data_IF_163283150542
#
_entry.id   IF_163283150542
#
_cell.length_a   1.000
_cell.length_b   1.000
_cell.length_c   1.000
_cell.angle_alpha   90.00
_cell.angle_beta   90.00
_cell.angle_gamma   90.00
#
_symmetry.space_group_name_H-M   'P 1'
#
loop_
_entity.id
_entity.type
_entity.pdbx_description
1 polymer ?
#
# COMPACT_ATOMS: atom_id res chain seq x y z
N UNK A 1 -6.15 32.84 68.61
CA UNK A 1 -5.16 33.23 69.64
C UNK A 1 -5.24 31.16 69.20
N UNK A 2 -3.94 30.86 68.48
CA UNK A 2 -3.46 29.10 68.78
C UNK A 2 -1.99 29.28 68.32
N UNK A 3 -1.44 29.02 69.37
CA UNK A 3 -0.08 28.54 69.70
C UNK A 3 0.16 27.17 69.56
N UNK A 4 0.92 26.89 68.29
CA UNK A 4 1.40 25.51 67.91
C UNK A 4 2.65 25.50 68.56
N UNK A 5 3.19 25.07 69.75
CA UNK A 5 4.40 24.33 69.91
C UNK A 5 5.10 23.30 69.02
N UNK A 6 5.74 23.55 68.47
CA UNK A 6 6.96 23.11 67.70
C UNK A 6 8.33 22.89 68.95
N UNK A 7 7.87 21.44 69.07
CA UNK A 7 8.72 21.02 69.98
C UNK A 7 9.58 19.74 68.86
N UNK A 8 10.45 20.29 68.74
CA UNK A 8 11.13 19.43 67.53
C UNK A 8 12.53 20.56 67.17
N UNK A 9 14.25 20.08 66.89
CA UNK A 9 15.40 20.30 66.96
C UNK A 9 15.31 21.43 65.56
N UNK A 10 16.36 22.35 66.38
CA UNK A 10 16.49 23.99 65.62
C UNK A 10 16.72 23.71 63.67
N UNK A 11 16.90 22.64 63.43
CA UNK A 11 17.58 22.44 62.32
C UNK A 11 16.75 22.28 61.07
N UNK A 12 15.23 21.32 61.98
CA UNK A 12 14.24 21.85 60.44
C UNK A 12 13.50 22.96 60.39
N UNK A 13 13.94 24.16 60.95
CA UNK A 13 13.26 25.60 60.42
C UNK A 13 13.66 26.31 59.66
N UNK A 14 14.96 25.71 59.85
CA UNK A 14 16.20 26.65 58.83
C UNK A 14 15.53 25.94 57.02
N UNK A 15 15.18 24.88 57.27
CA UNK A 15 14.55 24.89 55.36
C UNK A 15 13.46 25.25 55.05
N UNK A 16 12.29 25.68 55.76
CA UNK A 16 11.33 26.49 55.15
C UNK A 16 11.39 27.63 54.85
N UNK A 17 12.42 28.23 54.93
CA UNK A 17 12.91 29.71 54.16
C UNK A 17 13.35 29.73 53.31
N UNK A 18 14.06 28.73 52.67
CA UNK A 18 15.23 28.84 51.30
C UNK A 18 13.59 29.40 50.07
N UNK A 19 12.42 29.25 50.29
CA UNK A 19 11.34 28.90 49.15
C UNK A 19 10.65 30.75 48.59
N UNK A 20 11.07 31.51 49.47
CA UNK A 20 9.97 32.58 49.50
C UNK A 20 11.16 33.64 49.51
N UNK A 21 10.56 34.44 48.10
CA UNK A 21 11.42 35.87 47.63
C UNK A 21 11.73 36.45 48.65
N UNK A 22 12.99 37.42 48.17
CA UNK A 22 13.84 38.18 48.77
C UNK A 22 13.41 39.56 49.77
N UNK A 23 12.27 39.44 50.27
CA UNK A 23 11.17 40.09 50.79
C UNK A 23 11.35 39.44 52.12
N UNK A 24 11.35 38.11 52.39
CA UNK A 24 10.94 37.44 53.72
C UNK A 24 11.95 37.36 54.62
N UNK A 25 14.03 37.56 53.82
CA UNK A 25 15.04 37.89 54.93
C UNK A 25 14.77 38.96 55.52
N UNK A 26 14.45 40.11 55.07
CA UNK A 26 14.35 41.44 55.60
C UNK A 26 13.20 41.22 56.90
N UNK A 27 12.35 40.40 56.91
CA UNK A 27 11.43 40.16 57.85
C UNK A 27 11.77 39.04 59.03
N UNK A 28 12.72 38.33 58.79
CA UNK A 28 13.08 37.37 59.54
C UNK A 28 14.40 38.18 60.38
N UNK A 29 14.98 38.96 59.75
CA UNK A 29 16.15 39.19 60.39
C UNK A 29 15.53 40.51 61.33
N UNK A 30 14.31 41.09 60.88
CA UNK A 30 13.64 42.05 62.29
C UNK A 30 12.92 41.84 63.01
N UNK A 31 12.89 40.38 63.05
CA UNK A 31 12.17 39.66 64.15
C UNK A 31 13.20 38.59 65.34
N UNK A 32 14.20 38.81 64.42
CA UNK A 32 15.33 38.41 65.74
C UNK A 32 16.03 39.19 65.88
N UNK A 33 16.21 40.09 67.03
CA UNK A 33 17.13 40.60 67.71
C UNK A 33 18.31 40.47 67.88
N UNK A 34 18.61 39.88 66.99
CA UNK A 34 20.15 39.39 67.15
C UNK A 34 21.31 40.37 66.07
N UNK A 35 21.90 41.02 66.45
CA UNK A 35 22.99 41.90 65.93
C UNK A 35 23.91 40.62 64.92
N UNK A 36 22.84 40.78 64.13
CA UNK A 36 24.51 39.60 63.07
C UNK A 36 25.61 40.67 62.45
N UNK A 37 26.85 40.50 63.23
CA UNK A 37 27.93 41.15 62.07
C UNK A 37 27.53 41.23 60.40
N UNK A 38 27.45 42.33 60.35
CA UNK A 38 27.69 42.78 58.33
C UNK A 38 28.51 41.50 57.38
N UNK A 39 29.44 41.04 58.26
CA UNK A 39 30.21 40.33 57.12
C UNK A 39 29.95 38.67 57.37
N UNK A 40 28.65 38.35 58.05
CA UNK A 40 27.88 37.35 58.23
C UNK A 40 26.85 37.39 57.11
N UNK A 41 25.92 38.23 57.26
CA UNK A 41 24.79 38.58 56.56
C UNK A 41 25.68 38.57 54.74
N UNK A 42 26.80 38.93 54.62
CA UNK A 42 27.83 38.99 53.27
C UNK A 42 27.89 37.72 52.76
N UNK A 43 28.39 36.70 53.88
CA UNK A 43 28.92 35.26 53.69
C UNK A 43 27.78 34.22 53.19
N UNK A 44 26.65 34.77 53.94
CA UNK A 44 24.92 33.97 53.75
C UNK A 44 24.99 34.48 52.44
N UNK A 45 24.67 35.66 52.00
CA UNK A 45 24.16 36.00 50.77
C UNK A 45 24.95 35.36 49.52
N UNK A 46 26.33 35.46 49.70
CA UNK A 46 27.19 34.97 48.80
C UNK A 46 26.77 32.77 48.44
N UNK A 47 26.97 32.29 49.91
CA UNK A 47 26.37 31.21 50.12
C UNK A 47 24.93 31.00 49.02
N UNK A 48 24.07 31.68 49.05
CA UNK A 48 22.89 31.41 48.70
C UNK A 48 22.88 31.64 47.16
N UNK A 49 23.98 32.76 46.63
CA UNK A 49 24.14 32.94 45.37
C UNK A 49 24.76 31.82 44.73
N UNK A 50 26.43 31.14 45.42
CA UNK A 50 26.88 30.12 45.47
C UNK A 50 26.06 29.07 44.41
N UNK A 51 25.26 28.55 45.87
CA UNK A 51 24.22 27.64 45.77
C UNK A 51 22.73 27.44 44.95
N UNK A 52 22.08 28.80 44.43
CA UNK A 52 21.57 28.70 43.18
C UNK A 52 22.25 28.61 42.01
N UNK A 53 23.33 29.23 41.76
CA UNK A 53 24.21 28.62 40.44
C UNK A 53 24.75 27.66 40.31
N UNK A 54 24.86 27.03 40.98
CA UNK A 54 25.21 25.39 41.16
C UNK A 54 24.22 24.61 40.59
N UNK A 55 22.90 24.75 41.17
CA UNK A 55 21.39 24.07 40.82
C UNK A 55 20.93 24.72 39.66
N UNK A 56 21.27 26.07 39.43
CA UNK A 56 20.83 26.52 37.49
C UNK A 56 21.88 25.76 36.65
N UNK A 57 22.87 25.36 36.90
CA UNK A 57 24.22 24.88 36.09
C UNK A 57 23.95 23.28 35.84
N UNK A 58 23.36 22.61 37.41
CA UNK A 58 22.81 21.14 37.21
C UNK A 58 21.95 21.19 36.36
N UNK A 59 20.60 21.60 36.55
CA UNK A 59 19.25 21.37 35.77
C UNK A 59 20.19 21.67 34.19
N UNK A 60 20.46 22.67 34.03
CA UNK A 60 21.04 23.51 32.49
C UNK A 60 21.90 21.93 31.84
N UNK A 61 22.81 21.17 32.75
CA UNK A 61 23.35 19.80 32.37
C UNK A 61 22.24 19.06 32.34
N UNK A 62 21.20 18.77 33.25
CA UNK A 62 20.74 17.62 32.79
C UNK A 62 19.12 17.69 31.57
N UNK A 63 19.05 18.90 31.26
CA UNK A 63 18.12 19.58 30.28
C UNK A 63 19.30 19.19 29.19
N UNK A 64 20.40 19.79 28.66
CA UNK A 64 21.39 19.39 27.71
C UNK A 64 21.25 17.99 27.40
N UNK A 65 21.79 17.05 28.98
CA UNK A 65 21.38 15.60 28.50
C UNK A 65 20.56 15.09 28.17
N UNK A 66 19.33 15.03 28.43
CA UNK A 66 17.55 15.01 28.00
C UNK A 66 17.68 15.28 26.50
N UNK A 67 18.00 16.60 26.49
CA UNK A 67 17.84 17.07 24.85
C UNK A 67 18.73 16.43 23.87
N UNK A 68 19.91 16.33 24.10
CA UNK A 68 20.66 14.84 23.40
C UNK A 68 20.46 14.17 23.28
N UNK A 69 20.17 13.18 24.29
CA UNK A 69 19.35 11.79 24.05
C UNK A 69 18.03 12.04 23.17
N UNK A 70 17.23 12.36 23.05
CA UNK A 70 16.20 12.93 22.37
C UNK A 70 16.55 12.80 20.91
N UNK A 71 17.62 13.64 20.89
CA UNK A 71 17.91 14.13 19.48
C UNK A 71 18.41 12.58 18.93
N UNK A 72 19.16 12.12 19.74
CA UNK A 72 19.72 10.87 19.21
C UNK A 72 18.87 9.47 18.82
N UNK A 73 17.82 9.55 19.57
CA UNK A 73 16.63 8.61 19.17
C UNK A 73 15.74 8.83 18.10
N UNK A 74 15.62 10.61 18.08
CA UNK A 74 15.19 11.23 16.56
C UNK A 74 15.57 10.75 15.95
N UNK A 75 16.99 10.88 15.57
CA UNK A 75 17.87 10.33 14.77
C UNK A 75 18.02 9.37 14.02
N UNK A 76 17.93 8.23 15.56
CA UNK A 76 17.76 6.75 15.24
C UNK A 76 16.03 6.46 14.24
N UNK A 77 15.33 6.58 14.78
CA UNK A 77 14.12 6.87 13.98
C UNK A 77 14.15 7.41 12.57
N UNK A 78 14.49 8.46 12.16
CA UNK A 78 15.06 8.75 11.00
C UNK A 78 15.55 7.83 10.13
N UNK A 79 16.55 7.59 10.41
CA UNK A 79 17.52 6.09 9.64
C UNK A 79 16.82 5.19 9.62
N UNK A 80 16.02 4.57 10.56
CA UNK A 80 14.62 3.32 10.32
C UNK A 80 14.18 3.54 9.07
N UNK A 81 13.31 4.65 8.92
CA UNK A 81 12.72 5.26 8.34
C UNK A 81 12.93 5.45 6.79
N UNK A 82 14.60 5.98 6.98
CA UNK A 82 14.88 6.10 5.54
C UNK A 82 15.84 4.78 5.10
N UNK A 83 15.80 3.79 5.67
CA UNK A 83 15.70 2.01 5.28
C UNK A 83 14.39 1.44 5.00
N UNK A 84 13.10 1.92 5.77
CA UNK A 84 12.24 1.38 5.49
C UNK A 84 11.69 1.47 4.19
N UNK A 85 11.85 3.34 3.78
CA UNK A 85 11.65 3.90 2.40
C UNK A 85 12.75 3.26 1.09
N UNK A 86 13.69 3.20 1.25
CA UNK A 86 14.92 2.53 0.20
C UNK A 86 14.27 0.80 -0.13
N UNK A 87 13.91 0.75 1.13
CA UNK A 87 13.36 -1.30 0.84
C UNK A 87 12.08 -1.19 0.32
N UNK A 88 10.74 -0.10 0.65
CA UNK A 88 9.86 0.45 -0.31
C UNK A 88 9.91 0.53 -1.70
N UNK A 89 10.58 1.57 -2.05
CA UNK A 89 11.34 1.88 -3.21
C UNK A 89 11.79 0.77 -4.18
N UNK A 90 12.92 0.23 -3.91
CA UNK A 90 13.27 -1.25 -4.37
C UNK A 90 12.34 -1.83 -4.75
N UNK A 91 11.22 -2.47 -3.81
CA UNK A 91 9.95 -2.98 -4.00
C UNK A 91 9.23 -2.66 -5.46
N UNK A 92 8.80 -1.76 -5.02
CA UNK A 92 8.27 -0.37 -6.30
C UNK A 92 8.48 -0.87 -7.80
N UNK A 93 9.93 -0.35 -7.26
CA UNK A 93 10.51 -0.65 -9.17
C UNK A 93 10.37 -2.50 -9.22
N UNK A 94 10.90 -3.19 -8.24
CA UNK A 94 10.76 -4.56 -8.80
C UNK A 94 8.85 -4.65 -9.43
N UNK A 95 8.15 -4.49 -8.83
CA UNK A 95 6.81 -4.39 -9.02
C UNK A 95 6.96 -4.11 -10.10
N UNK A 96 7.05 -2.76 -10.57
CA UNK A 96 7.06 -1.88 -11.75
C UNK A 96 7.90 -2.57 -13.15
N UNK A 97 8.64 -3.17 -13.09
CA UNK A 97 9.04 -4.11 -13.64
C UNK A 97 8.81 -5.42 -14.19
N UNK A 98 8.27 -6.21 -13.01
CA UNK A 98 7.26 -7.25 -13.24
C UNK A 98 5.88 -7.25 -14.29
N UNK A 99 5.43 -5.97 -13.81
CA UNK A 99 3.97 -5.55 -14.44
C UNK A 99 4.66 -5.29 -16.07
N UNK A 100 5.56 -5.02 -16.03
CA UNK A 100 5.93 -4.49 -17.77
C UNK A 100 6.27 -5.84 -18.47
N UNK A 101 7.02 -6.53 -17.55
CA UNK A 101 7.14 -8.03 -18.04
C UNK A 101 5.83 -8.99 -18.63
N UNK A 102 4.92 -8.59 -17.81
CA UNK A 102 3.45 -9.19 -17.67
C UNK A 102 2.63 -8.83 -18.91
N UNK A 103 2.61 -7.63 -19.07
CA UNK A 103 2.31 -6.27 -20.19
C UNK A 103 2.85 -6.98 -21.46
N UNK A 104 4.00 -7.16 -21.68
CA UNK A 104 4.85 -7.53 -22.83
C UNK A 104 4.05 -8.95 -23.18
N UNK A 105 4.37 -10.14 -22.02
CA UNK A 105 3.79 -11.43 -22.08
C UNK A 105 2.18 -11.30 -22.78
N UNK A 106 1.77 -10.49 -22.77
CA UNK A 106 -0.09 -10.75 -22.54
C UNK A 106 0.02 -10.40 -24.21
N UNK A 107 0.58 -9.14 -24.37
CA UNK A 107 0.40 -8.84 -26.31
C UNK A 107 1.04 -9.59 -26.88
N UNK A 108 2.27 -10.75 -26.63
CA UNK A 108 2.51 -11.70 -27.66
C UNK A 108 1.48 -12.46 -27.57
N UNK A 109 0.97 -12.99 -26.11
CA UNK A 109 -0.13 -14.12 -25.97
C UNK A 109 -1.51 -13.77 -27.03
N UNK A 110 -2.10 -12.23 -26.93
CA UNK A 110 -3.32 -11.77 -27.61
C UNK A 110 -2.42 -12.14 -29.16
N UNK A 111 -1.56 -12.02 -29.60
CA UNK A 111 -1.11 -11.71 -31.06
C UNK A 111 -1.43 -13.64 -31.39
N UNK A 112 -0.37 -14.56 -30.85
CA UNK A 112 -0.54 -15.96 -30.56
C UNK A 112 -2.16 -16.33 -30.55
N UNK A 113 -2.99 -16.00 -30.52
CA UNK A 113 -4.31 -15.95 -29.96
C UNK A 113 -5.11 -15.78 -31.39
N UNK A 114 -4.69 -14.70 -31.88
CA UNK A 114 -5.14 -14.07 -33.26
C UNK A 114 -4.69 -14.88 -34.30
N UNK A 115 -3.70 -15.36 -34.37
CA UNK A 115 -3.00 -15.78 -36.00
C UNK A 115 -3.45 -17.42 -35.51
N UNK A 116 -3.73 -18.12 -34.19
CA UNK A 116 -4.03 -19.15 -34.13
C UNK A 116 -5.69 -19.18 -34.88
N UNK A 117 -6.40 -17.64 -34.48
CA UNK A 117 -8.30 -17.90 -35.10
C UNK A 117 -8.25 -17.71 -36.58
N UNK A 118 -7.60 -16.63 -36.96
CA UNK A 118 -7.28 -16.73 -38.73
C UNK A 118 -6.74 -17.83 -38.73
N UNK A 119 -5.46 -18.87 -38.68
CA UNK A 119 -5.66 -20.13 -39.19
C UNK A 119 -6.82 -21.08 -39.18
N UNK A 120 -7.50 -21.07 -37.95
CA UNK A 120 -8.74 -22.30 -37.94
C UNK A 120 -9.64 -21.36 -38.49
N UNK A 121 -10.04 -20.45 -38.31
CA UNK A 121 -11.01 -19.47 -40.13
C UNK A 121 -10.73 -20.22 -41.38
N UNK A 122 -9.18 -20.15 -41.72
CA UNK A 122 -8.80 -20.05 -43.21
C UNK A 122 -9.10 -21.96 -43.20
N UNK A 123 -8.58 -22.71 -42.24
CA UNK A 123 -9.21 -24.24 -42.65
C UNK A 123 -10.23 -24.33 -42.38
N UNK A 124 -11.33 -23.87 -42.11
CA UNK A 124 -12.50 -23.73 -41.62
C UNK A 124 -13.34 -23.70 -43.08
N UNK A 125 -12.69 -22.62 -43.46
CA UNK A 125 -13.42 -22.14 -45.11
C UNK A 125 -12.60 -23.15 -45.80
N UNK A 126 -10.91 -23.33 -46.08
CA UNK A 126 -10.92 -24.31 -46.79
C UNK A 126 -11.77 -25.91 -46.84
N UNK A 127 -12.15 -26.16 -46.01
CA UNK A 127 -13.09 -27.33 -45.64
C UNK A 127 -14.18 -27.33 -46.45
N UNK A 128 -14.92 -25.79 -45.88
CA UNK A 128 -16.23 -25.60 -46.56
C UNK A 128 -16.33 -25.20 -47.97
N UNK A 129 -15.15 -25.27 -48.82
CA UNK A 129 -15.15 -24.78 -49.92
C UNK A 129 -15.65 -26.11 -50.90
N UNK A 130 -15.24 -26.97 -50.55
CA UNK A 130 -16.10 -28.55 -51.68
C UNK A 130 -17.69 -28.55 -50.66
N UNK A 131 -18.17 -28.12 -50.51
CA UNK A 131 -19.68 -28.14 -49.37
C UNK A 131 -20.63 -26.90 -49.78
N UNK A 132 -21.38 -27.56 -50.67
CA UNK A 132 -22.64 -27.19 -50.93
C UNK A 132 -23.91 -27.39 -50.31
N UNK A 133 -24.09 -26.13 -49.77
CA UNK A 133 -25.39 -26.09 -48.66
C UNK A 133 -26.75 -25.44 -49.51
N UNK A 134 -27.49 -26.53 -49.52
CA UNK A 134 -28.63 -26.50 -50.53
C UNK A 134 -29.79 -26.25 -49.66
N UNK A 135 -30.41 -25.36 -49.52
CA UNK A 135 -31.93 -24.70 -49.17
C UNK A 135 -33.01 -24.70 -49.37
N UNK A 136 -34.04 -24.96 -48.90
CA UNK A 136 -35.69 -25.04 -49.37
C UNK A 136 -35.78 -26.24 -49.87
N UNK A 137 -35.34 -27.50 -49.40
CA UNK A 137 -35.12 -28.57 -49.82
C UNK A 137 -36.27 -29.21 -49.01
N UNK A 138 -37.65 -29.61 -49.77
CA UNK A 138 -39.00 -29.91 -48.85
C UNK A 138 -38.56 -31.41 -48.27
N UNK A 139 -38.74 -31.36 -46.90
CA UNK A 139 -38.76 -32.78 -45.90
C UNK A 139 -39.33 -34.22 -46.19
N UNK A 140 -40.04 -33.63 -47.64
CA UNK A 140 -40.96 -34.97 -47.83
C UNK A 140 -40.78 -34.94 -49.09
N UNK A 141 -39.54 -34.29 -49.80
CA UNK A 141 -39.41 -34.71 -51.14
C UNK A 141 -37.99 -35.44 -51.23
N UNK A 142 -37.41 -35.74 -50.20
CA UNK A 142 -35.91 -36.52 -50.21
C UNK A 142 -36.47 -37.85 -50.15
N UNK A 143 -37.88 -38.14 -49.53
CA UNK A 143 -37.71 -40.21 -49.65
C UNK A 143 -37.01 -40.96 -48.23
N UNK A 144 -36.43 -41.94 -49.25
CA UNK A 144 -35.58 -43.04 -48.63
C UNK A 144 -34.22 -42.52 -48.93
N UNK A 145 -34.02 -41.89 -49.86
CA UNK A 145 -32.93 -42.20 -50.75
C UNK A 145 -32.47 -40.50 -51.33
N UNK A 146 -31.72 -39.39 -50.21
CA UNK A 146 -31.24 -38.24 -49.98
C UNK A 146 -30.33 -38.20 -50.90
N UNK A 147 -29.31 -39.11 -51.91
CA UNK A 147 -28.54 -39.02 -53.14
C UNK A 147 -29.19 -38.73 -54.26
N UNK A 148 -29.79 -40.18 -54.51
CA UNK A 148 -30.62 -40.09 -55.56
C UNK A 148 -31.44 -38.38 -56.19
N UNK A 149 -31.95 -38.27 -55.07
CA UNK A 149 -32.91 -36.73 -55.05
C UNK A 149 -31.82 -35.75 -55.40
N UNK A 150 -30.48 -35.61 -55.03
CA UNK A 150 -29.35 -34.25 -55.21
C UNK A 150 -29.04 -34.41 -56.16
N UNK A 151 -29.01 -35.85 -56.70
CA UNK A 151 -28.65 -35.81 -58.23
C UNK A 151 -29.27 -35.57 -59.26
N UNK A 152 -30.97 -36.32 -59.38
CA UNK A 152 -31.87 -35.49 -59.95
C UNK A 152 -31.99 -34.16 -60.06
N UNK A 153 -31.62 -33.28 -59.24
CA UNK A 153 -31.93 -31.90 -59.04
C UNK A 153 -30.56 -31.22 -60.02
N UNK A 154 -29.59 -31.92 -59.57
CA UNK A 154 -28.61 -30.91 -60.02
C UNK A 154 -28.22 -31.48 -61.59
N UNK A 155 -29.08 -32.50 -62.56
CA UNK A 155 -29.28 -32.83 -63.70
C UNK A 155 -30.27 -32.22 -64.49
N UNK A 156 -30.98 -31.78 -63.57
CA UNK A 156 -32.23 -30.60 -64.16
C UNK A 156 -31.91 -28.86 -64.30
N UNK A 157 -30.77 -29.06 -63.15
CA UNK A 157 -30.42 -28.04 -63.39
C UNK A 157 -29.29 -27.36 -64.46
N UNK A 158 -28.17 -28.41 -64.40
CA UNK A 158 -27.23 -28.31 -65.48
C UNK A 158 -27.45 -28.86 -66.60
N UNK A 159 -29.02 -29.68 -66.80
CA UNK A 159 -29.36 -30.62 -67.97
C UNK A 159 -28.08 -31.14 -68.83
N UNK A 160 -27.77 -31.35 -70.07
CA UNK A 160 -27.41 -32.19 -70.90
C UNK A 160 -25.78 -32.54 -70.50
N UNK A 161 -25.04 -31.31 -69.80
CA UNK A 161 -23.64 -31.29 -69.86
C UNK A 161 -23.22 -32.68 -68.60
N UNK A 162 -23.67 -33.66 -67.64
CA UNK A 162 -23.92 -34.33 -67.03
C UNK A 162 -23.83 -36.05 -67.77
N UNK A 163 -22.08 -35.80 -68.58
CA UNK A 163 -21.21 -37.17 -68.55
C UNK A 163 -20.50 -37.29 -67.84
N UNK A 164 -20.49 -36.26 -66.22
CA UNK A 164 -19.84 -36.70 -65.49
C UNK A 164 -20.10 -36.96 -64.29
N UNK A 165 -19.41 -38.41 -63.50
CA UNK A 165 -19.75 -39.09 -62.62
C UNK A 165 -19.71 -38.10 -61.52
N UNK A 166 -20.90 -37.54 -61.05
CA UNK A 166 -20.72 -36.72 -59.85
C UNK A 166 -19.88 -37.99 -58.04
N UNK A 167 -19.42 -37.93 -57.68
CA UNK A 167 -18.85 -38.61 -56.33
C UNK A 167 -19.37 -37.44 -55.40
N UNK A 168 -20.46 -38.00 -54.91
CA UNK A 168 -20.50 -37.29 -53.49
C UNK A 168 -20.33 -38.24 -52.53
N UNK A 169 -19.06 -37.26 -51.53
CA UNK A 169 -18.40 -38.21 -50.35
C UNK A 169 -19.39 -38.38 -49.04
N UNK A 170 -20.15 -37.14 -48.67
CA UNK A 170 -21.21 -37.25 -47.29
C UNK A 170 -22.46 -36.14 -47.83
N UNK A 171 -23.36 -36.59 -47.67
CA UNK A 171 -24.88 -36.29 -47.86
C UNK A 171 -25.36 -36.34 -46.67
N UNK A 172 -25.39 -34.92 -45.55
CA UNK A 172 -26.12 -34.77 -44.38
C UNK A 172 -27.30 -33.77 -44.48
N UNK A 173 -28.64 -33.83 -44.09
CA UNK A 173 -29.13 -32.76 -43.52
C UNK A 173 -28.89 -32.08 -42.45
N UNK A 174 -28.22 -30.90 -42.16
CA UNK A 174 -28.71 -29.97 -40.90
C UNK A 174 -29.41 -29.91 -40.45
N UNK A 175 -29.44 -30.04 -38.82
CA UNK A 175 -30.71 -29.54 -38.18
C UNK A 175 -30.79 -28.09 -38.19
N UNK A 176 -31.46 -27.35 -38.42
CA UNK A 176 -31.37 -25.93 -37.69
C UNK A 176 -31.15 -25.81 -36.65
N UNK A 177 -29.75 -25.28 -36.12
CA UNK A 177 -29.84 -24.78 -34.84
C UNK A 177 -30.83 -23.63 -34.79
N UNK A 178 -31.78 -23.80 -33.61
CA UNK A 178 -33.31 -22.66 -33.21
C UNK A 178 -32.11 -21.85 -32.51
N UNK A 179 -31.32 -20.63 -32.87
CA UNK A 179 -30.88 -19.74 -31.80
C UNK A 179 -32.22 -19.25 -30.63
N UNK A 180 -31.85 -19.73 -29.75
CA UNK A 180 -32.65 -19.04 -28.77
C UNK A 180 -31.53 -17.21 -28.20
#
# INVERSE_FOLDING_TARGET
>A
MRIVKFTGSPLRGAAALLYTGHGTLRRIARHMELEMPVRVCKAIAVWVMCYKCSRALFVLQAVKRDLSSDLKEVQRDLDKVGERVATLKCKEDGYSEEIEWLQQEILRLQKLQIDIQSHTEDLENCLQWNNIRIKGVPTAAEGIDLGGYVEALFGFILGDAMNLEMKLDQLHRLELRTSR
#
